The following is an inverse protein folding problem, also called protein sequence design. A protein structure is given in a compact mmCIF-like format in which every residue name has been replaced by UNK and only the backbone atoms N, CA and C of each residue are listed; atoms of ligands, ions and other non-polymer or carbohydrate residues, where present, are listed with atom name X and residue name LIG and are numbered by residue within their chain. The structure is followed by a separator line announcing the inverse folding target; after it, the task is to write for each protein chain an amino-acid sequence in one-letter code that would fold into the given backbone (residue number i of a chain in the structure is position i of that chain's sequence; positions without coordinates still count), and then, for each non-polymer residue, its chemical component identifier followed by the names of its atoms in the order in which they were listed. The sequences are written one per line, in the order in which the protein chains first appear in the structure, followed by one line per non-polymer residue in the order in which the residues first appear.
data_IF_892997660453
#
_entry.id   IF_892997660453
#
_cell.length_a   1.000
_cell.length_b   1.000
_cell.length_c   1.000
_cell.angle_alpha   90.00
_cell.angle_beta   90.00
_cell.angle_gamma   90.00
#
_symmetry.space_group_name_H-M   'P 1'
#
loop_
_entity.id
_entity.type
_entity.pdbx_description
1 polymer ?
#
# COMPACT_ATOMS: atom_id res chain seq x y z
N UNK A 1 7.06 -28.79 6.33
CA UNK A 1 8.06 -27.66 5.49
C UNK A 1 7.64 -26.72 5.71
N UNK A 2 7.90 -25.41 6.59
CA UNK A 2 7.47 -23.97 6.70
C UNK A 2 7.83 -23.55 5.47
N UNK A 3 7.57 -22.54 5.07
CA UNK A 3 7.22 -21.92 3.98
C UNK A 3 9.02 -21.03 4.32
N UNK A 4 9.79 -20.87 5.19
CA UNK A 4 11.10 -20.10 5.56
C UNK A 4 11.89 -21.46 4.92
N UNK A 5 11.59 -22.68 4.80
CA UNK A 5 12.79 -23.41 4.11
C UNK A 5 12.77 -23.81 2.75
N UNK A 6 11.99 -23.35 2.33
CA UNK A 6 11.44 -23.51 0.34
C UNK A 6 12.50 -22.59 -0.32
N UNK A 7 12.78 -21.83 0.59
CA UNK A 7 13.70 -20.40 0.51
C UNK A 7 15.22 -20.45 0.26
N UNK A 8 16.11 -21.93 1.15
CA UNK A 8 17.34 -22.49 1.68
C UNK A 8 18.40 -23.07 0.30
N UNK A 9 17.29 -23.30 -0.83
CA UNK A 9 18.57 -24.15 -1.93
C UNK A 9 18.51 -23.82 -2.86
N UNK A 10 19.36 -22.58 -3.53
CA UNK A 10 19.70 -22.26 -4.58
C UNK A 10 21.07 -21.54 -4.18
N UNK A 11 22.14 -21.95 -3.94
CA UNK A 11 23.37 -21.55 -3.89
C UNK A 11 24.39 -22.50 -5.07
N UNK A 12 25.22 -21.91 -5.47
CA UNK A 12 25.97 -21.92 -6.59
C UNK A 12 25.73 -22.93 -7.84
N UNK A 13 25.85 -21.83 -8.68
CA UNK A 13 26.40 -22.75 -10.25
C UNK A 13 26.94 -21.13 -10.45
N UNK A 14 28.57 -21.30 -10.94
CA UNK A 14 29.24 -20.80 -10.78
C UNK A 14 29.07 -20.41 -12.41
N UNK A 15 29.24 -19.52 -13.10
CA UNK A 15 29.36 -19.28 -14.85
C UNK A 15 30.59 -18.42 -14.81
N UNK A 16 31.50 -19.13 -15.98
CA UNK A 16 32.44 -18.73 -16.14
C UNK A 16 32.36 -17.22 -17.22
N UNK A 17 32.80 -16.76 -16.93
CA UNK A 17 32.72 -15.09 -18.49
C UNK A 17 33.52 -15.49 -19.30
N UNK A 18 32.77 -15.78 -20.66
CA UNK A 18 34.60 -15.07 -21.84
C UNK A 18 34.45 -13.51 -22.02
N UNK A 19 35.97 -13.35 -22.11
CA UNK A 19 36.69 -12.12 -22.19
C UNK A 19 35.97 -11.91 -23.77
N UNK A 20 35.82 -10.85 -24.49
CA UNK A 20 36.24 -10.36 -25.88
C UNK A 20 35.70 -9.14 -26.44
N UNK A 21 36.59 -8.05 -25.85
CA UNK A 21 36.88 -6.66 -26.75
C UNK A 21 36.07 -6.19 -27.58
N UNK A 22 35.96 -4.62 -27.64
CA UNK A 22 36.26 -3.74 -28.46
C UNK A 22 35.70 -3.89 -29.88
N UNK A 23 35.35 -2.75 -29.99
CA UNK A 23 35.76 -1.49 -31.05
C UNK A 23 34.73 -0.61 -31.41
N UNK A 24 35.04 0.88 -31.56
CA UNK A 24 33.94 2.08 -31.59
C UNK A 24 33.41 1.81 -32.98
N UNK A 25 32.72 2.30 -33.88
CA UNK A 25 32.49 3.49 -34.99
C UNK A 25 31.57 4.54 -34.76
N UNK A 26 31.89 5.72 -34.96
CA UNK A 26 31.46 6.94 -35.17
C UNK A 26 30.62 7.19 -36.57
N UNK A 27 30.18 8.55 -36.71
CA UNK A 27 29.28 9.23 -37.72
C UNK A 27 27.83 8.62 -38.07
N UNK A 28 27.08 9.51 -38.34
CA UNK A 28 26.91 10.62 -38.81
C UNK A 28 26.02 10.68 -39.67
N UNK A 29 24.43 10.99 -39.39
CA UNK A 29 23.62 11.44 -40.61
C UNK A 29 23.23 12.49 -40.09
N UNK A 30 23.75 13.70 -40.99
CA UNK A 30 22.87 14.93 -40.84
C UNK A 30 22.11 15.19 -42.07
N UNK A 31 21.09 16.06 -42.36
CA UNK A 31 20.66 16.59 -43.38
C UNK A 31 19.41 15.88 -44.08
N UNK A 32 18.19 16.75 -44.44
CA UNK A 32 17.69 18.22 -44.91
C UNK A 32 16.27 17.73 -45.59
N UNK A 33 15.17 18.71 -44.95
CA UNK A 33 14.32 19.38 -45.90
C UNK A 33 13.64 19.77 -44.60
N UNK A 34 12.50 20.98 -44.64
CA UNK A 34 12.47 21.61 -45.63
C UNK A 34 11.75 23.12 -45.39
N UNK A 35 11.82 24.64 -45.13
CA UNK A 35 11.31 25.38 -44.88
C UNK A 35 10.07 25.66 -45.40
N UNK A 36 9.07 26.12 -45.15
CA UNK A 36 8.30 26.82 -45.42
C UNK A 36 8.32 27.95 -44.63
N UNK A 37 7.94 29.01 -44.76
CA UNK A 37 7.87 30.26 -44.42
C UNK A 37 6.18 31.09 -43.56
N UNK A 38 6.50 31.63 -42.65
CA UNK A 38 5.13 32.20 -41.68
C UNK A 38 5.53 33.10 -40.82
N UNK A 39 5.69 34.22 -41.25
CA UNK A 39 5.98 35.25 -40.85
C UNK A 39 5.90 35.45 -39.17
N UNK A 40 6.99 36.11 -38.94
CA UNK A 40 6.95 36.61 -36.90
C UNK A 40 5.79 37.98 -36.77
N UNK A 41 4.94 37.97 -36.24
CA UNK A 41 4.65 39.29 -35.71
C UNK A 41 5.55 38.98 -34.22
N UNK A 42 6.18 40.07 -33.92
CA UNK A 42 6.81 40.60 -32.91
C UNK A 42 5.48 41.24 -32.14
N UNK A 43 5.30 39.85 -30.80
CA UNK A 43 4.46 40.81 -29.99
C UNK A 43 5.13 41.11 -28.59
N UNK A 44 5.12 42.77 -28.22
CA UNK A 44 5.97 43.16 -26.97
C UNK A 44 4.75 42.80 -25.49
N UNK A 45 6.02 41.95 -25.32
CA UNK A 45 5.72 41.25 -24.50
C UNK A 45 5.36 42.45 -22.75
N UNK A 46 6.17 43.76 -22.99
CA UNK A 46 6.33 44.20 -22.07
C UNK A 46 5.20 45.40 -21.38
N UNK A 47 3.94 45.27 -22.05
CA UNK A 47 2.94 46.13 -21.58
C UNK A 47 1.47 45.00 -21.14
N UNK A 48 2.10 43.82 -20.17
CA UNK A 48 1.44 42.99 -19.81
C UNK A 48 1.53 42.36 -18.25
N UNK A 49 2.42 42.97 -17.60
CA UNK A 49 2.48 43.00 -16.13
C UNK A 49 2.73 44.60 -15.28
N UNK A 50 1.86 44.77 -15.68
CA UNK A 50 1.84 46.14 -14.36
C UNK A 50 1.55 45.29 -12.77
N UNK A 51 2.54 44.48 -12.38
CA UNK A 51 2.74 44.49 -11.28
C UNK A 51 2.97 45.33 -9.79
N UNK A 52 2.35 46.82 -10.02
CA UNK A 52 2.77 47.61 -8.94
C UNK A 52 1.76 47.51 -7.48
N UNK A 53 0.55 47.31 -7.56
CA UNK A 53 -0.65 46.73 -6.84
C UNK A 53 -1.03 45.36 -7.01
N UNK A 54 -0.29 44.83 -5.80
CA UNK A 54 -0.65 43.88 -4.66
C UNK A 54 -0.07 43.60 -3.79
N UNK A 55 0.13 44.80 -2.46
CA UNK A 55 0.56 44.52 -1.48
C UNK A 55 -0.68 43.76 -0.44
N UNK A 56 -0.38 41.97 -0.82
CA UNK A 56 -1.45 41.22 0.06
C UNK A 56 -0.58 41.14 1.34
N UNK A 57 -1.17 41.67 2.61
CA UNK A 57 -0.46 41.28 4.18
C UNK A 57 -0.41 39.20 4.14
N UNK A 58 1.13 39.25 3.66
CA UNK A 58 1.70 38.15 4.18
C UNK A 58 1.66 38.38 5.86
N UNK A 59 0.52 37.77 6.66
CA UNK A 59 1.02 37.38 8.21
C UNK A 59 1.97 36.41 8.13
N UNK A 60 2.60 37.06 8.40
CA UNK A 60 4.12 36.08 9.16
C UNK A 60 4.00 35.14 9.74
N UNK A 61 4.18 34.02 9.34
CA UNK A 61 3.29 32.41 9.27
C UNK A 61 4.65 31.94 10.12
N UNK A 62 4.86 31.79 11.48
CA UNK A 62 6.02 31.77 12.37
C UNK A 62 6.26 30.39 12.18
N UNK A 63 7.15 30.03 10.90
CA UNK A 63 7.92 28.37 10.71
C UNK A 63 8.60 28.14 11.81
N UNK A 64 7.59 27.49 12.73
CA UNK A 64 8.05 26.71 13.99
C UNK A 64 9.30 25.72 13.41
N UNK A 65 9.96 25.68 14.15
CA UNK A 65 11.08 24.67 14.02
C UNK A 65 10.90 23.38 13.35
N UNK A 66 11.38 22.83 12.63
CA UNK A 66 10.77 21.44 12.46
C UNK A 66 10.54 20.45 13.68
N UNK A 67 11.22 20.36 14.37
CA UNK A 67 11.36 19.45 15.90
C UNK A 67 10.47 19.95 16.77
N UNK A 68 9.58 21.04 16.77
CA UNK A 68 8.46 21.48 17.58
C UNK A 68 7.48 20.93 16.74
N UNK A 69 7.23 20.64 15.42
CA UNK A 69 6.16 20.42 15.12
C UNK A 69 6.15 18.70 15.01
N UNK A 70 7.28 18.23 14.85
CA UNK A 70 6.90 16.74 14.55
C UNK A 70 6.45 16.01 16.69
N UNK A 71 7.32 16.83 17.46
CA UNK A 71 7.33 16.37 19.15
C UNK A 71 5.75 16.89 19.30
N UNK A 72 5.09 17.75 18.72
CA UNK A 72 3.40 18.26 18.71
C UNK A 72 2.87 16.97 18.21
N UNK A 73 2.79 16.33 17.43
CA UNK A 73 2.49 15.27 16.26
C UNK A 73 2.64 13.93 17.40
N UNK A 74 3.99 13.51 17.56
CA UNK A 74 3.92 12.66 17.86
C UNK A 74 2.88 12.72 19.09
N UNK A 75 2.90 13.57 19.78
CA UNK A 75 1.63 13.84 20.92
C UNK A 75 0.44 13.56 20.56
N UNK A 76 -0.24 13.85 19.58
CA UNK A 76 -1.59 13.98 18.94
C UNK A 76 -1.95 12.43 18.60
N UNK A 77 -0.94 11.37 17.76
CA UNK A 77 -1.21 10.31 17.22
C UNK A 77 -0.47 9.12 18.65
N UNK A 78 0.17 9.57 19.19
CA UNK A 78 0.63 8.52 20.77
C UNK A 78 0.46 8.57 22.04
N UNK A 79 -0.87 9.54 22.12
CA UNK A 79 -1.60 10.01 23.42
C UNK A 79 -2.10 9.13 23.98
N UNK A 80 -1.46 8.71 25.46
CA UNK A 80 -2.94 7.34 25.85
C UNK A 80 -3.77 7.88 26.03
N UNK A 81 -4.81 6.92 25.45
CA UNK A 81 -6.26 7.21 26.20
C UNK A 81 -6.37 6.44 27.90
N UNK A 82 -7.28 7.47 28.59
CA UNK A 82 -7.34 7.38 29.58
C UNK A 82 -8.32 5.84 29.88
N UNK A 83 -7.67 4.61 30.85
CA UNK A 83 -8.67 3.36 31.03
C UNK A 83 -7.72 2.71 29.74
N UNK A 84 -7.36 3.11 28.78
CA UNK A 84 -6.98 2.27 27.57
C UNK A 84 -5.64 0.91 28.36
N UNK A 85 -5.74 -0.25 28.36
CA UNK A 85 -4.83 -1.46 28.43
C UNK A 85 -3.46 -1.18 27.70
N UNK A 86 -3.34 -0.17 26.70
CA UNK A 86 -2.57 0.24 25.76
C UNK A 86 -1.67 1.83 26.07
N UNK A 87 -0.84 2.18 26.06
CA UNK A 87 -0.14 3.15 26.10
C UNK A 87 -0.76 4.11 24.92
N UNK A 88 -1.04 3.85 23.89
CA UNK A 88 -1.48 4.49 22.52
C UNK A 88 -3.18 4.86 22.96
N UNK A 89 -3.27 6.19 22.41
CA UNK A 89 -5.05 6.57 21.97
C UNK A 89 -5.11 6.06 20.60
N UNK A 90 -6.05 4.89 20.40
CA UNK A 90 -6.68 3.96 19.14
C UNK A 90 -7.40 4.99 18.64
N UNK A 91 -8.41 5.94 19.11
CA UNK A 91 -8.77 6.77 18.41
C UNK A 91 -8.06 7.86 17.18
N UNK A 92 -6.93 8.22 17.42
CA UNK A 92 -5.84 8.52 16.78
C UNK A 92 -4.74 8.05 16.20
N UNK A 93 -5.15 6.39 16.47
CA UNK A 93 -3.77 5.47 16.06
C UNK A 93 -4.20 5.47 14.91
N UNK A 94 -3.27 5.98 14.03
CA UNK A 94 -3.40 5.60 12.18
C UNK A 94 -3.23 4.42 11.63
N UNK A 95 -2.31 3.18 12.76
CA UNK A 95 -2.99 1.94 12.29
C UNK A 95 -4.04 1.76 12.36
N UNK A 96 -5.22 1.87 12.98
CA UNK A 96 -6.22 1.04 13.90
C UNK A 96 -7.69 2.29 13.05
N UNK A 97 -7.12 3.31 13.07
CA UNK A 97 -8.41 4.50 12.96
C UNK A 97 -7.75 5.15 11.50
N UNK A 98 -8.63 5.25 10.31
CA UNK A 98 -7.76 5.73 9.15
C UNK A 98 -8.56 7.38 9.04
N UNK A 99 -7.56 7.95 8.78
CA UNK A 99 -7.67 9.23 8.54
C UNK A 99 -8.94 9.61 7.97
N UNK A 100 -9.85 10.80 7.77
CA UNK A 100 -10.65 11.36 6.71
C UNK A 100 -9.83 10.76 5.64
N UNK A 101 -10.25 10.90 4.83
CA UNK A 101 -9.81 11.31 3.48
C UNK A 101 -9.75 12.18 3.32
N UNK A 102 -10.33 12.71 3.71
CA UNK A 102 -10.99 14.37 3.21
C UNK A 102 -9.83 15.45 3.88
N UNK A 103 -8.81 15.07 4.70
CA UNK A 103 -7.64 15.50 5.04
C UNK A 103 -6.56 15.03 4.69
N UNK A 104 -6.58 15.10 3.36
CA UNK A 104 -4.98 15.23 2.55
C UNK A 104 -3.97 15.53 3.13
N UNK A 105 -3.85 16.85 3.35
CA UNK A 105 -2.40 17.57 4.01
C UNK A 105 -2.17 16.55 5.35
N UNK A 106 -2.82 16.42 6.20
CA UNK A 106 -2.67 15.36 7.67
C UNK A 106 -2.52 13.83 6.91
N UNK A 107 -2.98 13.38 6.07
CA UNK A 107 -2.60 12.14 5.77
C UNK A 107 -1.53 12.42 5.06
N UNK A 108 -1.23 13.22 4.36
CA UNK A 108 0.23 13.29 3.26
C UNK A 108 1.71 13.38 4.37
N UNK A 109 1.09 14.33 5.21
CA UNK A 109 2.24 14.52 6.57
C UNK A 109 2.39 13.35 7.34
N UNK A 110 1.73 12.58 7.61
CA UNK A 110 1.33 10.98 8.20
C UNK A 110 2.59 10.18 7.23
N UNK A 111 2.36 10.12 6.24
CA UNK A 111 2.75 9.24 4.99
C UNK A 111 4.49 9.69 4.88
N UNK A 112 5.19 11.20 5.29
CA UNK A 112 6.30 11.19 4.75
C UNK A 112 7.33 11.70 6.13
N UNK A 113 6.21 11.05 7.39
CA UNK A 113 7.44 11.16 8.99
C UNK A 113 8.46 9.74 8.54
N UNK A 114 9.45 9.94 9.29
CA UNK A 114 10.42 9.10 9.27
C UNK A 114 9.69 7.44 10.15
N UNK A 115 9.93 6.40 9.97
CA UNK A 115 9.93 5.17 10.42
C UNK A 115 10.82 4.78 11.49
N UNK A 116 10.58 4.37 12.53
CA UNK A 116 11.42 3.61 13.57
C UNK A 116 11.54 2.25 13.29
N UNK A 117 12.02 1.28 13.01
CA UNK A 117 12.40 -0.24 12.76
C UNK A 117 13.09 -0.94 13.23
N UNK A 118 13.48 -1.90 13.55
CA UNK A 118 14.29 -2.86 14.23
C UNK A 118 15.79 -3.27 13.81
N UNK A 119 16.93 -2.55 13.86
CA UNK A 119 17.74 -2.96 12.83
C UNK A 119 18.78 -4.12 12.73
N UNK A 120 17.66 -5.22 12.07
CA UNK A 120 17.76 -6.83 12.10
C UNK A 120 17.91 -6.93 10.77
N UNK A 121 17.93 -7.91 10.15
CA UNK A 121 17.71 -9.11 8.92
C UNK A 121 16.27 -8.77 8.19
N UNK A 122 16.27 -8.16 7.03
CA UNK A 122 14.63 -7.89 6.60
C UNK A 122 14.35 -9.55 6.82
N UNK A 123 14.74 -10.29 7.16
CA UNK A 123 13.87 -11.71 7.00
C UNK A 123 14.06 -12.23 8.44
N UNK A 124 14.88 -11.59 8.95
CA UNK A 124 14.39 -12.31 10.79
C UNK A 124 13.30 -11.43 11.68
N UNK A 125 12.75 -11.93 12.18
CA UNK A 125 11.91 -11.56 13.08
C UNK A 125 12.53 -11.57 14.42
N UNK A 126 12.13 -10.53 15.00
CA UNK A 126 13.16 -10.06 16.61
C UNK A 126 11.85 -10.34 17.56
N UNK A 127 11.90 -10.94 18.42
CA UNK A 127 11.44 -11.34 19.23
C UNK A 127 11.25 -10.55 20.41
N UNK A 128 9.91 -10.14 20.65
CA UNK A 128 9.63 -8.65 21.67
C UNK A 128 9.05 -9.39 22.93
N UNK A 129 10.02 -8.95 23.95
CA UNK A 129 10.02 -9.36 25.22
C UNK A 129 8.84 -9.01 26.11
N UNK A 130 8.53 -9.41 27.11
CA UNK A 130 6.95 -9.18 27.98
C UNK A 130 7.90 -8.41 28.77
N UNK A 131 9.17 -8.69 29.10
CA UNK A 131 9.65 -7.91 30.49
C UNK A 131 11.32 -7.31 29.93
N UNK A 132 11.77 -6.14 30.46
CA UNK A 132 12.76 -5.44 30.27
C UNK A 132 14.19 -6.30 30.37
N UNK A 133 14.24 -7.48 30.68
CA UNK A 133 15.06 -8.17 30.86
C UNK A 133 15.91 -9.08 29.45
N UNK A 134 17.10 -9.20 29.47
CA UNK A 134 17.41 -10.07 28.77
C UNK A 134 17.86 -11.55 28.62
N UNK A 135 17.31 -12.40 30.02
CA UNK A 135 16.78 -13.74 30.47
C UNK A 135 15.18 -14.23 30.39
N UNK A 136 14.41 -12.70 29.98
CA UNK A 136 12.91 -13.22 30.13
C UNK A 136 13.06 -14.16 28.67
N UNK A 137 12.15 -14.64 29.28
CA UNK A 137 12.00 -16.12 27.38
C UNK A 137 10.31 -16.03 27.56
N UNK A 138 9.90 -15.09 27.96
CA UNK A 138 8.43 -14.70 27.88
C UNK A 138 8.29 -13.55 26.40
N UNK A 139 7.54 -13.84 25.40
CA UNK A 139 7.33 -13.01 24.35
C UNK A 139 6.17 -12.79 23.88
N UNK A 140 5.85 -11.37 23.33
CA UNK A 140 4.58 -10.42 23.35
C UNK A 140 4.00 -10.76 21.86
N UNK A 141 5.30 -10.83 21.10
CA UNK A 141 5.27 -10.68 19.46
C UNK A 141 6.39 -10.95 18.78
N UNK A 142 6.42 -10.67 17.00
CA UNK A 142 7.56 -10.83 16.90
C UNK A 142 7.61 -9.87 15.85
N UNK A 143 8.41 -9.08 15.36
CA UNK A 143 8.42 -7.85 14.43
C UNK A 143 9.46 -8.46 13.52
N UNK A 144 9.41 -7.64 12.21
CA UNK A 144 10.30 -8.21 11.31
C UNK A 144 11.11 -7.56 10.85
N UNK A 145 12.55 -7.35 10.86
CA UNK A 145 13.87 -6.50 11.23
C UNK A 145 13.61 -5.12 9.57
N UNK A 146 13.93 -4.35 9.98
CA UNK A 146 14.41 -3.41 8.62
C UNK A 146 13.16 -2.64 8.02
N UNK A 147 12.12 -3.76 7.96
CA UNK A 147 11.14 -3.72 7.33
C UNK A 147 9.64 -3.21 8.18
N UNK A 148 9.44 -3.32 9.27
CA UNK A 148 8.39 -3.53 10.14
C UNK A 148 8.35 -2.23 10.92
N UNK A 149 7.95 -1.25 10.89
CA UNK A 149 7.87 0.08 11.88
C UNK A 149 7.11 -0.36 12.90
N UNK A 150 7.66 0.11 13.80
CA UNK A 150 7.16 -0.29 15.72
C UNK A 150 6.96 1.52 16.31
N UNK A 151 6.32 1.54 17.13
CA UNK A 151 6.18 2.92 17.43
C UNK A 151 6.29 2.53 19.25
N UNK A 152 7.59 3.47 19.06
CA UNK A 152 8.44 3.72 20.74
C UNK A 152 7.11 4.53 21.22
N UNK A 153 6.74 3.45 22.53
CA UNK A 153 6.15 4.26 23.81
C UNK A 153 6.91 4.85 24.78
N UNK A 154 8.19 4.29 24.85
CA UNK A 154 8.66 4.97 26.37
C UNK A 154 10.29 4.36 25.42
N UNK A 155 11.05 4.76 25.80
CA UNK A 155 12.46 5.10 25.38
C UNK A 155 13.78 4.82 26.63
N UNK A 156 13.79 3.87 26.76
CA UNK A 156 14.69 3.44 28.27
C UNK A 156 16.35 3.46 27.46
N UNK A 157 16.94 3.43 28.43
CA UNK A 157 18.46 3.48 28.32
C UNK A 157 19.03 1.97 27.88
N UNK A 158 18.51 0.98 28.33
CA UNK A 158 18.71 -0.05 27.75
C UNK A 158 17.76 -0.98 27.21
N UNK A 159 16.57 -0.91 27.63
CA UNK A 159 15.23 -1.23 26.88
C UNK A 159 14.28 -0.62 27.00
N UNK A 160 13.35 -0.44 25.30
CA UNK A 160 12.62 0.52 24.91
C UNK A 160 10.75 -0.27 25.28
N UNK A 161 10.11 0.06 25.59
CA UNK A 161 8.67 -0.49 25.49
C UNK A 161 8.25 0.34 23.87
N UNK A 162 7.62 -0.81 23.01
CA UNK A 162 7.12 -0.68 21.91
C UNK A 162 6.06 -0.88 21.96
N UNK A 163 5.27 -0.36 20.32
CA UNK A 163 3.67 -1.07 19.85
C UNK A 163 4.23 -2.08 18.49
N UNK A 164 3.28 -2.82 18.47
CA UNK A 164 3.43 -2.74 17.08
C UNK A 164 2.43 -4.17 16.46
N UNK A 165 2.19 -4.52 15.19
CA UNK A 165 1.26 -5.65 15.15
C UNK A 165 2.33 -7.06 15.01
N UNK A 166 2.34 -7.88 15.61
CA UNK A 166 3.08 -9.02 15.05
C UNK A 166 2.84 -9.76 13.96
N UNK A 167 3.99 -10.02 13.48
CA UNK A 167 4.45 -10.80 12.06
C UNK A 167 5.23 -12.44 12.58
N UNK A 168 4.63 -12.51 13.58
CA UNK A 168 5.48 -14.06 13.95
C UNK A 168 4.94 -15.18 12.94
N UNK A 169 6.26 -16.00 12.10
CA UNK A 169 5.81 -17.07 11.32
C UNK A 169 5.50 -18.03 11.31
N UNK A 170 4.56 -19.06 10.85
CA UNK A 170 3.82 -20.44 11.14
C UNK A 170 4.93 -20.96 11.58
N UNK A 171 4.71 -21.85 12.67
CA UNK A 171 6.15 -22.72 12.88
C UNK A 171 6.64 -21.94 14.13
N UNK A 172 6.61 -20.53 14.67
CA UNK A 172 7.34 -19.79 15.77
C UNK A 172 6.88 -20.46 17.48
N UNK A 173 7.51 -20.06 17.93
CA UNK A 173 7.04 -19.92 19.44
C UNK A 173 6.14 -19.18 20.19
N UNK A 174 6.26 -18.06 19.02
CA UNK A 174 5.64 -17.14 19.38
C UNK A 174 4.45 -16.99 18.78
N UNK A 175 3.36 -17.61 19.60
CA UNK A 175 2.22 -17.91 18.39
C UNK A 175 0.76 -16.52 18.56
N UNK A 176 1.45 -15.52 18.06
CA UNK A 176 0.62 -14.10 18.08
C UNK A 176 0.88 -13.54 16.57
N UNK A 177 0.09 -13.39 15.56
CA UNK A 177 -0.34 -13.18 13.99
C UNK A 177 -0.87 -11.75 14.16
N UNK A 178 -0.63 -10.82 13.05
CA UNK A 178 -1.44 -9.99 13.09
C UNK A 178 -2.36 -9.23 14.14
N UNK A 179 -1.78 -9.57 15.07
CA UNK A 179 -2.42 -8.92 16.46
C UNK A 179 -1.68 -7.96 17.44
N UNK A 180 -1.83 -6.40 17.23
CA UNK A 180 -1.03 -5.24 18.27
C UNK A 180 -0.92 -6.17 19.49
N UNK A 181 -0.01 -5.67 19.79
CA UNK A 181 0.80 -5.77 21.03
C UNK A 181 1.74 -4.85 21.72
N UNK A 182 2.11 -5.52 23.29
CA UNK A 182 3.28 -3.98 23.45
C UNK A 182 4.24 -5.05 23.95
N UNK A 183 5.84 -4.22 24.03
CA UNK A 183 6.52 -5.24 24.74
C UNK A 183 7.81 -4.38 24.67
N UNK A 184 9.14 -5.26 25.12
CA UNK A 184 10.30 -4.36 24.99
C UNK A 184 11.25 -5.08 24.11
N UNK A 185 12.16 -4.32 23.81
CA UNK A 185 13.15 -4.56 22.94
C UNK A 185 14.70 -4.18 23.56
N UNK A 186 15.81 -4.17 23.18
CA UNK A 186 17.00 -3.44 23.46
C UNK A 186 16.61 -2.14 22.38
N UNK A 187 16.92 -0.99 22.99
CA UNK A 187 16.97 0.59 22.98
C UNK A 187 17.99 0.62 21.46
N UNK A 188 19.43 -0.01 21.74
CA UNK A 188 20.00 -0.26 20.71
C UNK A 188 19.44 -0.77 19.31
N UNK A 189 18.72 -1.77 19.15
CA UNK A 189 18.00 -1.80 17.88
C UNK A 189 17.03 -0.90 17.22
N UNK A 190 16.81 0.10 17.79
CA UNK A 190 15.66 1.49 17.30
C UNK A 190 16.35 2.07 16.53
N UNK A 191 16.39 1.71 15.12
CA UNK A 191 16.67 2.71 14.13
C UNK A 191 15.51 3.57 13.22
N UNK A 192 16.08 5.04 13.33
CA UNK A 192 15.17 5.86 12.41
C UNK A 192 15.47 5.59 11.12
N UNK A 193 14.45 6.02 9.95
CA UNK A 193 14.74 5.54 8.61
C UNK A 193 13.42 6.77 7.84
N UNK A 194 14.81 7.86 7.33
CA UNK A 194 13.51 8.42 6.51
C UNK A 194 13.11 7.35 5.14
N UNK A 195 12.04 8.57 4.89
CA UNK A 195 10.92 7.59 4.10
C UNK A 195 10.91 8.38 2.77
N UNK A 196 10.76 8.33 1.44
CA UNK A 196 10.68 8.80 0.26
C UNK A 196 9.04 10.07 0.50
N UNK A 197 9.73 11.64 -0.56
CA UNK A 197 8.76 11.77 -0.02
C UNK A 197 7.87 12.31 -1.19
N UNK A 198 8.20 11.64 -2.33
CA UNK A 198 7.16 11.56 -3.24
C UNK A 198 6.05 11.10 -3.67
N UNK A 199 6.06 9.24 -3.44
CA UNK A 199 5.44 8.35 -2.84
C UNK A 199 5.18 7.77 -1.90
N UNK A 200 4.16 7.79 -1.10
CA UNK A 200 3.72 6.82 -0.26
C UNK A 200 2.66 6.01 -0.34
N UNK A 201 1.95 5.13 0.19
CA UNK A 201 0.59 4.10 -0.04
C UNK A 201 0.10 3.84 1.03
N UNK A 202 -1.09 4.00 0.94
CA UNK A 202 -2.07 3.07 2.13
C UNK A 202 -3.14 2.03 1.64
N UNK A 203 -2.83 1.19 2.04
CA UNK A 203 -4.14 -0.41 2.19
C UNK A 203 -5.05 -0.74 3.48
N UNK A 204 -6.17 -0.26 2.76
CA UNK A 204 -7.06 -0.96 3.82
C UNK A 204 -7.81 -1.86 3.61
N UNK A 205 -7.41 -2.79 4.93
CA UNK A 205 -7.72 -4.26 4.76
C UNK A 205 -9.37 -4.06 4.86
N UNK A 206 -9.99 -3.30 5.22
CA UNK A 206 -11.93 -3.33 5.09
C UNK A 206 -12.48 -3.00 4.03
N UNK A 207 -11.74 -1.89 2.95
CA UNK A 207 -12.17 -1.43 1.89
C UNK A 207 -11.04 -2.33 0.75
N UNK A 208 -10.49 -3.03 1.13
CA UNK A 208 -9.76 -3.56 -0.08
C UNK A 208 -9.24 -3.07 -1.06
N UNK A 209 -8.78 -1.38 -1.02
CA UNK A 209 -8.27 -0.82 -1.45
C UNK A 209 -6.42 -0.13 -1.40
N UNK A 210 -6.02 -0.11 -2.56
CA UNK A 210 -4.93 0.56 -2.44
C UNK A 210 -4.90 2.05 -2.51
N UNK A 211 -4.28 3.09 -1.81
CA UNK A 211 -4.19 4.54 -2.29
C UNK A 211 -2.78 4.86 -2.23
N UNK A 212 -2.93 5.60 -3.50
CA UNK A 212 -1.38 5.80 -3.79
C UNK A 212 -1.68 7.64 -3.56
N UNK A 213 -0.65 7.70 -2.65
CA UNK A 213 -0.32 9.69 -2.27
C UNK A 213 0.77 10.03 -3.18
N UNK A 214 0.94 11.06 -3.69
CA UNK A 214 1.77 11.66 -4.81
C UNK A 214 1.81 13.47 -4.02
N UNK A 215 2.97 13.34 -3.59
CA UNK A 215 3.24 15.04 -3.26
C UNK A 215 2.08 15.72 -2.30
N UNK A 216 1.26 15.14 -1.68
CA UNK A 216 0.65 15.94 -0.80
C UNK A 216 -0.64 15.55 -1.09
N UNK A 217 -0.90 14.54 -2.06
CA UNK A 217 -2.42 14.69 -2.50
C UNK A 217 -2.50 12.91 -2.64
N UNK A 218 -4.25 12.19 -2.73
CA UNK A 218 -4.38 11.17 -3.02
C UNK A 218 -4.43 11.24 -4.33
N UNK A 219 -3.49 10.81 -4.75
CA UNK A 219 -3.26 10.48 -6.36
C UNK A 219 -3.82 9.41 -7.61
N UNK A 220 -4.23 7.75 -6.82
CA UNK A 220 -5.11 7.03 -7.52
C UNK A 220 -5.47 6.25 -6.36
N UNK A 221 -6.52 5.08 -6.66
CA UNK A 221 -7.03 4.56 -5.99
C UNK A 221 -7.48 3.35 -6.96
N UNK A 222 -6.77 1.96 -5.77
CA UNK A 222 -6.68 0.74 -6.86
C UNK A 222 -7.32 -0.40 -6.21
N UNK A 223 -7.81 -1.45 -6.47
CA UNK A 223 -8.76 -2.56 -6.02
C UNK A 223 -7.50 -3.95 -5.75
N UNK A 224 -7.40 -4.28 -4.02
CA UNK A 224 -6.39 -4.88 -3.75
C UNK A 224 -6.96 -6.10 -3.16
N UNK A 225 -6.44 -7.22 -2.75
CA UNK A 225 -6.76 -8.34 -2.48
C UNK A 225 -5.77 -8.82 -1.13
N UNK A 226 -6.31 -8.41 0.04
CA UNK A 226 -5.04 -9.26 1.47
C UNK A 226 -6.11 -10.39 2.00
N UNK A 227 -4.83 -10.86 2.81
CA UNK A 227 -4.90 -11.97 3.65
C UNK A 227 -6.69 -12.40 4.08
N UNK A 228 -6.41 -13.65 4.09
CA UNK A 228 -7.82 -13.79 4.52
C UNK A 228 -7.75 -14.43 6.03
N UNK A 229 -8.34 -14.06 6.89
CA UNK A 229 -8.64 -14.95 8.09
C UNK A 229 -9.15 -16.08 8.40
N UNK A 230 -8.89 -17.55 8.75
CA UNK A 230 -10.49 -18.40 8.65
C UNK A 230 -9.75 -19.00 9.98
N UNK A 231 -10.91 -18.43 10.74
CA UNK A 231 -11.19 -18.75 12.29
C UNK A 231 -11.12 -20.58 12.30
N UNK A 232 -12.33 -20.99 11.58
CA UNK A 232 -12.65 -22.31 11.65
C UNK A 232 -11.38 -23.03 10.82
N UNK A 233 -10.41 -22.50 10.45
CA UNK A 233 -8.94 -23.59 10.13
C UNK A 233 -8.42 -23.14 11.30
N UNK A 234 -8.18 -22.52 12.13
CA UNK A 234 -7.13 -22.00 12.82
C UNK A 234 -5.81 -21.86 12.70
N UNK A 235 -6.13 -21.29 11.38
CA UNK A 235 -4.46 -20.64 10.57
C UNK A 235 -4.74 -19.08 10.40
N UNK A 236 -4.16 -18.35 11.22
CA UNK A 236 -4.16 -16.90 11.38
C UNK A 236 -3.34 -16.68 10.18
N UNK A 237 -2.04 -17.26 9.94
CA UNK A 237 -1.02 -16.54 8.92
C UNK A 237 -1.63 -16.31 8.23
N UNK A 238 -2.33 -16.81 7.64
CA UNK A 238 -2.60 -15.99 5.98
C UNK A 238 -3.55 -14.17 6.52
N UNK A 239 -3.88 -13.78 7.35
CA UNK A 239 -4.09 -12.98 7.60
C UNK A 239 -3.00 -11.42 7.14
N UNK A 240 -3.37 -10.80 6.46
CA UNK A 240 -1.92 -9.87 6.32
C UNK A 240 -1.90 -8.67 7.55
N UNK A 241 -0.77 -8.28 8.50
CA UNK A 241 -0.62 -7.78 9.11
C UNK A 241 -0.82 -6.13 9.29
N UNK A 242 -1.37 -5.50 9.87
CA UNK A 242 -1.52 -3.89 9.71
C UNK A 242 -0.28 -3.52 10.38
N UNK A 243 0.01 -2.13 10.56
CA UNK A 243 1.06 -1.67 10.81
C UNK A 243 1.58 -0.72 9.60
N UNK A 244 3.03 -0.09 9.74
CA UNK A 244 3.93 0.77 9.08
C UNK A 244 4.87 -0.67 8.06
N UNK A 245 5.02 -0.05 7.04
CA UNK A 245 6.43 -0.72 6.38
C UNK A 245 7.04 -0.60 5.54
N UNK A 246 8.26 -0.67 5.40
CA UNK A 246 9.24 0.61 4.17
C UNK A 246 8.96 -0.85 2.64
N UNK A 247 8.48 -0.39 1.37
CA UNK A 247 8.72 -1.02 0.36
C UNK A 247 10.41 -1.17 0.09
N UNK A 248 10.66 -2.80 0.34
CA UNK A 248 12.11 -3.06 1.06
C UNK A 248 12.93 -3.54 -0.25
N UNK A 249 12.78 -4.50 -0.75
CA UNK A 249 12.96 -4.90 -1.61
C UNK A 249 12.06 -5.25 -3.02
N UNK A 250 12.77 -5.39 -4.37
CA UNK A 250 12.15 -6.31 -5.17
C UNK A 250 12.63 -7.51 -6.07
N UNK A 251 11.56 -8.52 -5.45
CA UNK A 251 11.73 -9.92 -5.08
C UNK A 251 11.83 -10.47 -6.97
N UNK A 252 10.90 -9.62 -8.06
CA UNK A 252 10.77 -9.92 -9.01
C UNK A 252 9.44 -10.89 -9.20
N UNK A 253 9.80 -11.75 -10.02
CA UNK A 253 8.48 -12.96 -10.80
C UNK A 253 8.94 -13.99 -9.56
N UNK A 254 8.15 -14.98 -8.98
CA UNK A 254 7.80 -16.23 -8.53
C UNK A 254 6.59 -16.78 -8.90
N UNK A 255 7.30 -18.37 -8.48
CA UNK A 255 5.92 -19.56 -9.15
C UNK A 255 5.93 -20.19 -7.87
N UNK A 256 4.50 -19.93 -7.40
CA UNK A 256 4.28 -21.15 -6.18
C UNK A 256 4.07 -22.40 -6.90
N UNK A 257 4.71 -23.54 -6.01
CA UNK A 257 4.63 -24.99 -6.99
C UNK A 257 4.11 -25.63 -5.78
N UNK A 258 3.35 -27.12 -6.51
CA UNK A 258 2.67 -28.09 -5.38
C UNK A 258 4.06 -29.06 -4.84
N UNK A 259 3.67 -28.94 -3.42
CA UNK A 259 5.32 -29.30 -2.87
C UNK A 259 5.06 -31.12 -3.29
N UNK A 260 3.99 -31.68 -3.63
CA UNK A 260 3.92 -33.58 -3.82
C UNK A 260 4.99 -33.54 -5.38
N UNK A 261 4.05 -32.78 -6.41
CA UNK A 261 4.53 -32.50 -8.04
C UNK A 261 5.56 -32.13 -8.24
N UNK A 262 6.30 -30.86 -7.36
CA UNK A 262 7.12 -30.10 -7.98
C UNK A 262 6.76 -28.91 -8.86
N UNK A 263 5.90 -29.08 -9.66
CA UNK A 263 4.72 -28.38 -10.51
C UNK A 263 4.32 -26.98 -9.98
N UNK A 264 4.72 -25.70 -10.74
CA UNK A 264 3.93 -24.47 -10.53
C UNK A 264 2.74 -24.27 -10.94
N UNK A 265 1.87 -23.61 -9.87
CA UNK A 265 0.56 -24.12 -10.11
C UNK A 265 -0.05 -22.03 -10.27
N UNK A 266 1.10 -21.17 -9.71
CA UNK A 266 0.57 -19.71 -9.38
C UNK A 266 1.89 -19.05 -9.57
N UNK A 267 2.03 -17.84 -10.49
CA UNK A 267 2.73 -17.62 -11.17
C UNK A 267 2.44 -15.91 -10.31
N UNK A 268 3.26 -15.00 -9.46
CA UNK A 268 3.06 -13.89 -8.91
C UNK A 268 4.18 -13.10 -9.72
N UNK A 269 3.71 -11.96 -10.46
CA UNK A 269 4.61 -10.87 -10.94
C UNK A 269 5.23 -9.69 -10.09
N UNK A 270 6.35 -9.40 -10.71
CA UNK A 270 6.86 -7.96 -10.11
C UNK A 270 6.66 -7.94 -8.20
N UNK A 271 6.90 -9.05 -7.69
CA UNK A 271 6.74 -8.83 -6.10
C UNK A 271 7.86 -7.80 -5.80
N UNK A 272 7.11 -6.87 -4.85
CA UNK A 272 7.66 -5.84 -4.30
C UNK A 272 7.44 -6.44 -2.73
N UNK A 273 8.96 -6.58 -1.56
CA UNK A 273 8.79 -7.15 -0.17
C UNK A 273 8.47 -5.92 0.56
N UNK A 274 7.62 -6.17 1.05
CA UNK A 274 7.16 -4.97 2.68
C UNK A 274 7.29 -5.46 3.59
N UNK A 275 6.84 -7.22 4.05
CA UNK A 275 7.21 -7.62 5.63
C UNK A 275 8.01 -8.79 4.86
N UNK A 276 8.65 -9.52 5.80
CA UNK A 276 9.40 -11.12 5.76
C UNK A 276 8.98 -11.96 4.05
N UNK A 277 7.58 -12.80 4.49
CA UNK A 277 6.67 -13.25 3.91
C UNK A 277 5.84 -12.42 2.69
N UNK A 278 5.16 -11.18 3.34
CA UNK A 278 4.32 -10.52 2.51
C UNK A 278 4.78 -9.75 1.93
N UNK A 279 4.12 -9.52 0.44
CA UNK A 279 4.76 -9.07 -0.81
C UNK A 279 3.08 -8.64 -1.62
N UNK A 280 4.23 -7.22 -2.13
CA UNK A 280 2.75 -6.21 -2.99
C UNK A 280 3.38 -7.73 -4.88
N UNK A 281 2.18 -7.76 -5.00
CA UNK A 281 2.58 -8.00 -6.62
C UNK A 281 0.85 -7.92 -7.20
N UNK A 282 1.03 -7.85 -8.49
CA UNK A 282 0.09 -8.34 -9.98
C UNK A 282 -0.64 -9.64 -9.09
N UNK A 283 -2.06 -9.37 -9.79
CA UNK A 283 -3.01 -10.41 -9.39
C UNK A 283 -2.18 -11.43 -10.08
N UNK A 284 -2.19 -12.78 -9.51
CA UNK A 284 -1.53 -14.19 -9.56
C UNK A 284 -2.19 -14.82 -11.16
N UNK A 285 -1.22 -15.02 -11.98
CA UNK A 285 -1.84 -16.06 -12.87
C UNK A 285 -2.00 -17.52 -12.10
N UNK A 286 -3.21 -18.31 -12.41
CA UNK A 286 -3.14 -19.75 -12.02
C UNK A 286 -3.59 -20.57 -12.62
N UNK A 287 -3.05 -21.63 -12.83
CA UNK A 287 -3.40 -22.95 -14.13
C UNK A 287 -4.18 -23.55 -13.46
N UNK A 288 -5.15 -23.34 -14.40
CA UNK A 288 -6.75 -24.18 -14.76
C UNK A 288 -6.30 -25.62 -14.31
N UNK A 289 -6.77 -26.29 -13.58
CA UNK A 289 -6.77 -27.93 -13.75
C UNK A 289 -7.50 -28.75 -15.05
N UNK A 290 -8.33 -27.82 -15.23
CA UNK A 290 -9.34 -28.69 -16.21
C UNK A 290 -9.04 -28.02 -17.42
N UNK A 291 -8.20 -26.87 -17.78
CA UNK A 291 -8.06 -26.76 -19.47
C UNK A 291 -6.55 -27.00 -19.57
N UNK A 292 -5.45 -27.18 -18.40
CA UNK A 292 -4.51 -27.15 -18.31
C UNK A 292 -3.33 -25.58 -18.48
N UNK A 293 -4.25 -24.19 -18.83
CA UNK A 293 -3.64 -23.21 -19.31
C UNK A 293 -3.89 -22.17 -18.66
N UNK A 294 -3.18 -21.37 -18.07
CA UNK A 294 -2.60 -20.36 -17.05
C UNK A 294 -3.55 -19.22 -17.22
N UNK A 295 -4.19 -18.72 -16.09
CA UNK A 295 -5.19 -17.87 -16.29
C UNK A 295 -5.62 -17.06 -14.98
N UNK A 296 -5.92 -15.61 -15.26
CA UNK A 296 -6.26 -14.59 -14.22
C UNK A 296 -7.11 -14.59 -13.21
N UNK A 297 -8.21 -15.09 -14.27
CA UNK A 297 -9.66 -15.25 -13.88
C UNK A 297 -9.95 -15.32 -12.47
N UNK A 298 -9.25 -16.74 -11.73
CA UNK A 298 -9.41 -17.30 -10.68
C UNK A 298 -8.91 -16.51 -9.39
N UNK A 299 -8.24 -15.35 -9.96
CA UNK A 299 -7.79 -14.40 -8.67
C UNK A 299 -8.35 -13.36 -9.12
N UNK A 300 -8.27 -12.36 -10.27
CA UNK A 300 -8.89 -11.03 -10.61
C UNK A 300 -10.52 -11.18 -10.20
N UNK A 301 -10.93 -12.10 -10.01
CA UNK A 301 -12.64 -12.02 -9.51
C UNK A 301 -12.69 -11.91 -7.77
N UNK A 302 -11.79 -11.91 -7.33
CA UNK A 302 -11.67 -11.73 -5.99
C UNK A 302 -10.92 -10.59 -5.68
N UNK A 303 -10.73 -9.80 -6.72
CA UNK A 303 -10.15 -8.37 -6.57
C UNK A 303 -10.83 -7.09 -5.99
N UNK A 304 -11.15 -7.04 -4.43
CA UNK A 304 -12.14 -6.28 -3.49
C UNK A 304 -12.56 -7.17 -2.34
N UNK A 305 -12.08 -8.04 -2.03
CA UNK A 305 -12.04 -9.36 -1.51
C UNK A 305 -10.96 -9.59 -0.52
N UNK A 306 -10.80 -10.30 1.08
CA UNK A 306 -9.78 -10.68 1.47
C UNK A 306 -9.99 -12.24 0.83
N UNK A 307 -8.93 -12.57 0.44
CA UNK A 307 -8.38 -13.72 -0.78
C UNK A 307 -6.83 -14.56 -0.64
N UNK A 308 -6.13 -13.65 -0.20
CA UNK A 308 -4.86 -14.24 -0.08
C UNK A 308 -4.36 -14.97 0.87
N UNK A 309 -3.14 -15.35 1.04
CA UNK A 309 -2.67 -16.22 1.99
C UNK A 309 -1.74 -14.94 2.64
N UNK A 310 -1.94 -13.76 2.73
CA UNK A 310 -0.81 -12.80 3.30
C UNK A 310 -0.54 -11.55 2.63
N UNK A 311 -0.02 -12.01 1.33
CA UNK A 311 0.19 -11.18 -0.04
C UNK A 311 -0.81 -10.24 0.07
N UNK A 312 -0.49 -8.97 -0.76
CA UNK A 312 -1.02 -8.18 -1.33
C UNK A 312 -1.13 -8.14 -2.45
N UNK A 313 -2.37 -9.17 -3.31
CA UNK A 313 -2.88 -8.58 -4.62
C UNK A 313 -2.84 -7.33 -5.39
N UNK A 314 -2.46 -7.16 -6.42
CA UNK A 314 -2.68 -5.62 -6.75
C UNK A 314 -3.45 -5.86 -8.33
N UNK A 315 -4.26 -5.24 -8.52
CA UNK A 315 -4.99 -5.12 -9.91
C UNK A 315 -4.05 -4.77 -11.05
N UNK A 316 -4.08 -5.40 -12.28
CA UNK A 316 -3.71 -5.38 -13.56
C UNK A 316 -4.01 -4.06 -14.14
N UNK A 317 -5.48 -4.13 -14.50
CA UNK A 317 -5.87 -2.91 -15.50
C UNK A 317 -5.60 -1.62 -14.59
N UNK A 318 -5.26 -0.31 -15.69
CA UNK A 318 -5.01 0.70 -14.91
C UNK A 318 -6.20 1.58 -14.64
N UNK A 319 -5.85 2.36 -13.34
CA UNK A 319 -6.65 3.31 -12.94
C UNK A 319 -6.72 4.60 -14.30
N UNK A 320 -7.93 5.45 -14.14
CA UNK A 320 -7.68 6.71 -14.65
C UNK A 320 -6.83 7.06 -14.76
N UNK A 321 -5.92 7.81 -14.02
CA UNK A 321 -4.67 8.32 -13.24
C UNK A 321 -3.39 7.59 -14.47
N UNK A 322 -3.69 6.09 -14.92
CA UNK A 322 -2.51 5.51 -15.12
C UNK A 322 -2.18 4.82 -14.80
N UNK A 323 -2.47 4.11 -13.12
CA UNK A 323 -1.67 3.25 -12.58
C UNK A 323 -2.40 1.76 -12.48
N UNK A 324 -1.68 1.04 -12.13
CA UNK A 324 -1.85 -0.17 -12.10
C UNK A 324 -0.75 -0.86 -11.34
N UNK A 325 -0.35 -2.49 -10.79
CA UNK A 325 0.64 -2.62 -10.29
C UNK A 325 2.29 -2.42 -10.82
N UNK A 326 1.51 -3.06 -12.48
CA UNK A 326 3.54 -2.49 -13.27
C UNK A 326 4.05 -0.97 -13.25
N UNK A 327 2.63 -0.07 -12.50
CA UNK A 327 3.06 1.08 -11.88
C UNK A 327 4.06 1.51 -11.25
N UNK A 328 3.11 1.03 -9.81
CA UNK A 328 3.83 0.67 -8.72
C UNK A 328 5.10 0.06 -8.48
N UNK A 329 5.39 -1.01 -9.50
CA UNK A 329 6.96 -1.39 -9.44
C UNK A 329 7.51 -0.36 -10.26
N UNK A 330 7.37 0.43 -10.81
CA UNK A 330 8.65 1.61 -11.54
C UNK A 330 8.61 2.58 -10.63
N UNK A 331 7.09 3.39 -10.21
CA UNK A 331 7.26 4.45 -9.21
C UNK A 331 8.16 4.34 -8.00
N UNK A 332 7.89 3.21 -7.38
CA UNK A 332 8.24 3.21 -5.70
C UNK A 332 9.68 2.92 -5.48
N UNK A 333 9.54 3.15 -4.37
CA UNK A 333 11.11 3.15 -3.96
C UNK A 333 11.52 2.52 -2.98
N UNK A 334 12.65 1.40 -3.52
CA UNK A 334 13.14 0.44 -2.33
C UNK A 334 14.83 1.16 -1.78
N UNK A 335 14.77 2.60 -1.99
CA UNK A 335 15.99 2.97 -1.65
C UNK A 335 17.32 2.33 -1.58
N UNK A 336 17.47 1.73 -2.57
CA UNK A 336 18.63 0.95 -2.99
C UNK A 336 19.76 1.98 -3.84
N UNK A 337 18.95 2.62 -4.25
CA UNK A 337 19.75 3.76 -6.10
C UNK A 337 20.46 4.99 -4.82
N UNK A 338 21.52 5.64 -5.23
CA UNK A 338 22.15 6.68 -4.21
C UNK A 338 20.92 7.73 -4.20
N UNK A 339 20.47 8.40 -3.37
CA UNK A 339 19.67 9.29 -3.67
C UNK A 339 18.28 9.10 -2.96
N UNK A 340 17.89 7.85 -3.06
CA UNK A 340 16.56 7.37 -2.97
C UNK A 340 16.15 7.04 -1.29
N UNK A 341 15.17 7.26 -0.92
CA UNK A 341 14.32 6.97 0.31
C UNK A 341 13.67 5.63 -0.33
N UNK A 342 12.75 4.85 1.05
CA UNK A 342 12.14 3.69 0.86
C UNK A 342 10.74 4.41 0.69
N UNK A 343 10.10 3.68 0.03
CA UNK A 343 8.31 4.10 -0.05
C UNK A 343 7.92 3.70 1.41
N UNK A 344 7.07 4.49 1.63
CA UNK A 344 6.52 4.23 3.08
C UNK A 344 4.71 3.13 2.92
N UNK A 345 5.00 2.20 3.21
CA UNK A 345 3.77 1.30 3.43
C UNK A 345 3.14 0.82 4.49
N UNK A 346 1.50 2.18 4.53
CA UNK A 346 0.59 1.82 5.93
C UNK A 346 -0.26 1.24 5.29
N UNK A 347 -0.72 0.18 6.40
CA UNK A 347 -1.89 -1.00 5.93
C UNK A 347 -2.84 -0.71 7.33
N UNK A 348 -4.01 -0.28 7.30
CA UNK A 348 -4.68 0.25 7.80
C UNK A 348 -5.84 -1.16 8.12
N UNK A 349 -5.69 -1.59 9.64
CA UNK A 349 -6.56 -2.64 10.33
C UNK A 349 -8.17 -2.41 10.25
N UNK A 350 -8.69 -3.98 10.29
CA UNK A 350 -9.92 -4.11 9.98
C UNK A 350 -10.54 -4.46 11.38
N UNK A 351 -9.82 -4.95 12.08
CA UNK A 351 -10.37 -5.77 13.31
C UNK A 351 -11.21 -5.06 13.97
N UNK A 352 -12.74 -5.45 14.27
CA UNK A 352 -13.81 -4.34 14.93
C UNK A 352 -14.08 -3.12 14.68
N UNK A 353 -13.24 -2.75 13.25
CA UNK A 353 -14.11 -1.28 12.26
C UNK A 353 -14.82 -1.57 11.75
N UNK A 354 -15.88 -1.07 11.75
CA UNK A 354 -17.30 -0.93 11.16
C UNK A 354 -17.10 0.77 9.87
N UNK A 355 -17.42 -0.06 8.74
CA UNK A 355 -17.61 1.05 7.35
C UNK A 355 -18.69 1.61 7.55
N UNK A 356 -18.80 2.85 7.25
CA UNK A 356 -19.92 4.18 7.16
C UNK A 356 -20.76 3.86 5.90
N UNK A 357 -21.82 4.52 5.71
CA UNK A 357 -22.50 4.72 3.99
C UNK A 357 -22.39 5.60 3.75
N UNK A 358 -21.66 5.82 2.10
CA UNK A 358 -21.37 6.48 1.24
C UNK A 358 -22.72 7.54 1.41
N UNK A 359 -22.14 9.00 1.48
CA UNK A 359 -23.18 10.14 1.25
C UNK A 359 -24.39 9.83 0.49
N UNK A 360 -25.74 10.19 0.60
CA UNK A 360 -26.73 9.46 -0.72
C UNK A 360 -26.55 10.30 -1.81
N UNK A 361 -25.80 12.21 -1.74
CA UNK A 361 -25.96 12.59 -2.55
C UNK A 361 -24.48 12.39 -3.11
N UNK A 362 -24.16 11.05 -2.99
CA UNK A 362 -22.57 11.23 -3.42
C UNK A 362 -22.65 10.89 -5.20
N UNK A 363 -22.19 11.24 -6.38
CA UNK A 363 -22.22 11.38 -7.67
C UNK A 363 -21.68 10.18 -7.81
N UNK A 364 -22.37 8.88 -8.65
CA UNK A 364 -21.83 7.77 -9.28
C UNK A 364 -22.53 8.14 -11.06
N UNK A 365 -21.89 7.37 -11.52
CA UNK A 365 -21.78 7.34 -13.20
C UNK A 365 -22.20 6.23 -13.85
N UNK A 366 -23.08 5.81 -14.98
CA UNK A 366 -23.67 4.86 -16.11
C UNK A 366 -23.64 4.93 -17.31
N UNK A 367 -23.34 3.89 -18.07
CA UNK A 367 -23.87 4.34 -19.35
C UNK A 367 -25.44 3.63 -19.83
N UNK A 368 -26.11 4.83 -20.27
CA UNK A 368 -27.55 4.31 -20.68
C UNK A 368 -27.61 4.00 -21.72
N UNK A 369 -26.63 3.49 -22.61
CA UNK A 369 -26.26 2.40 -23.54
C UNK A 369 -25.78 1.21 -23.65
N UNK A 370 -26.81 0.16 -22.63
CA UNK A 370 -26.51 -1.25 -22.45
C UNK A 370 -25.66 -1.07 -21.31
N UNK A 371 -25.08 0.03 -20.54
CA UNK A 371 -24.60 -0.66 -19.37
C UNK A 371 -25.10 -1.34 -18.55
N UNK A 372 -24.06 -2.25 -17.90
CA UNK A 372 -24.34 -3.57 -16.82
C UNK A 372 -23.57 -3.00 -15.55
N UNK A 373 -23.28 -1.49 -15.85
CA UNK A 373 -22.02 -1.38 -14.42
C UNK A 373 -22.33 0.07 -13.85
N UNK A 374 -22.28 0.47 -12.87
CA UNK A 374 -22.08 2.15 -12.15
C UNK A 374 -20.56 2.64 -12.02
N UNK A 375 -20.18 3.46 -11.93
CA UNK A 375 -18.55 3.68 -12.06
C UNK A 375 -18.45 5.18 -11.06
N UNK A 376 -17.34 5.39 -10.97
CA UNK A 376 -17.05 6.66 -9.64
C UNK A 376 -16.33 7.70 -10.33
N UNK A 377 -16.39 7.46 -11.84
CA UNK A 377 -15.58 8.87 -12.87
C UNK A 377 -16.50 8.68 -14.17
N UNK A 378 -16.81 9.92 -14.54
CA UNK A 378 -17.45 10.14 -15.92
C UNK A 378 -17.06 9.83 -17.18
N UNK A 379 -15.32 9.40 -17.42
CA UNK A 379 -14.38 9.14 -18.51
C UNK A 379 -13.82 7.75 -17.79
N UNK A 380 -14.43 7.10 -17.04
CA UNK A 380 -13.94 5.40 -16.61
C UNK A 380 -13.67 4.60 -17.76
N UNK A 381 -11.59 4.23 -17.68
CA UNK A 381 -11.19 3.56 -18.75
C UNK A 381 -11.89 2.12 -18.76
N UNK A 382 -12.85 1.66 -17.65
CA UNK A 382 -13.66 0.61 -18.10
C UNK A 382 -14.91 0.55 -19.21
N UNK A 383 -15.14 1.75 -19.75
CA UNK A 383 -15.72 2.00 -20.90
C UNK A 383 -14.96 2.83 -22.29
N UNK A 384 -15.75 2.11 -23.35
CA UNK A 384 -14.74 3.23 -24.58
C UNK A 384 -15.82 4.86 -24.24
N UNK A 385 -14.41 5.10 -24.95
CA UNK A 385 -14.61 6.74 -24.96
C UNK A 385 -15.48 7.24 -25.79
N UNK A 386 -16.14 6.34 -26.80
CA UNK A 386 -17.23 6.98 -27.82
C UNK A 386 -18.67 7.31 -26.97
N UNK A 387 -18.63 6.53 -25.38
CA UNK A 387 -19.63 6.71 -24.37
C UNK A 387 -19.71 7.84 -23.18
N UNK A 388 -18.26 8.53 -23.49
CA UNK A 388 -18.06 9.72 -23.02
C UNK A 388 -18.56 10.88 -22.76
N UNK A 389 -19.14 11.49 -21.71
CA UNK A 389 -18.99 11.63 -20.32
C UNK A 389 -20.38 10.66 -20.20
N UNK A 390 -19.95 9.96 -19.51
CA UNK A 390 -21.40 9.00 -18.68
C UNK A 390 -21.96 9.48 -18.03
N UNK A 391 -23.42 9.18 -17.66
CA UNK A 391 -23.99 10.26 -16.88
C UNK A 391 -24.34 9.50 -15.37
N UNK A 392 -24.57 11.12 -14.85
CA UNK A 392 -24.39 10.68 -13.45
C UNK A 392 -26.01 10.61 -12.69
N UNK A 393 -25.69 10.01 -11.59
CA UNK A 393 -26.39 9.99 -10.90
C UNK A 393 -26.57 9.68 -9.13
N UNK A 394 -27.14 9.78 -8.21
CA UNK A 394 -26.77 9.73 -6.77
C UNK A 394 -26.59 7.65 -5.93
N UNK A 395 -25.71 8.31 -5.10
CA UNK A 395 -25.25 7.02 -4.84
C UNK A 395 -26.58 6.35 -3.98
N UNK A 396 -27.81 7.39 -3.27
CA UNK A 396 -29.19 7.13 -2.59
C UNK A 396 -30.35 6.60 -3.40
N UNK A 397 -29.81 6.49 -5.20
CA UNK A 397 -30.65 6.52 -5.96
C UNK A 397 -30.34 4.42 -6.24
N UNK A 398 -29.15 4.36 -6.04
CA UNK A 398 -28.55 3.27 -6.31
C UNK A 398 -29.19 1.92 -6.48
N UNK A 399 -30.12 1.43 -5.44
CA UNK A 399 -31.21 0.06 -5.22
C UNK A 399 -32.38 0.71 -5.76
N UNK A 400 -32.82 1.74 -6.46
CA UNK A 400 -34.21 2.32 -7.22
C UNK A 400 -33.89 1.60 -8.80
N UNK A 401 -34.99 1.47 -9.96
CA UNK A 401 -34.66 1.25 -11.17
C UNK A 401 -34.54 2.85 -11.72
N UNK A 402 -33.51 2.68 -12.57
CA UNK A 402 -32.64 1.75 -13.44
C UNK A 402 -31.78 1.18 -12.87
N UNK A 403 -31.35 1.80 -11.42
CA UNK A 403 -29.56 1.40 -11.60
C UNK A 403 -29.50 0.61 -10.20
N UNK A 404 -30.77 -0.24 -9.95
CA UNK A 404 -30.84 -1.35 -9.02
C UNK A 404 -30.36 -3.19 -9.35
N UNK A 405 -30.09 -3.42 -10.74
CA UNK A 405 -29.43 -3.77 -11.49
C UNK A 405 -27.90 -3.70 -11.85
N UNK A 406 -27.41 -2.38 -11.86
CA UNK A 406 -25.96 -2.41 -12.09
C UNK A 406 -25.32 -3.26 -11.19
N UNK A 407 -24.10 -3.27 -11.45
CA UNK A 407 -22.77 -4.43 -11.09
C UNK A 407 -21.39 -3.06 -10.80
N UNK A 408 -21.06 -2.85 -9.49
CA UNK A 408 -19.63 -1.83 -9.72
C UNK A 408 -18.61 -2.11 -11.01
N UNK A 409 -18.16 -1.40 -11.20
CA UNK A 409 -17.12 -1.34 -12.34
C UNK A 409 -15.68 -1.82 -11.51
N UNK A 410 -15.34 -2.78 -11.78
CA UNK A 410 -14.04 -3.12 -11.79
C UNK A 410 -13.05 -2.53 -11.83
N UNK A 411 -12.69 -1.53 -12.64
CA UNK A 411 -11.65 -0.38 -13.27
C UNK A 411 -11.56 0.80 -11.84
N UNK A 412 -12.50 1.41 -12.06
CA UNK A 412 -12.79 2.44 -11.12
C UNK A 412 -13.43 2.19 -9.63
N UNK A 413 -13.55 1.21 -9.38
CA UNK A 413 -13.50 0.72 -7.69
C UNK A 413 -14.60 1.40 -7.02
N UNK A 414 -15.91 1.87 -7.90
CA UNK A 414 -17.09 3.01 -7.31
C UNK A 414 -16.99 2.42 -5.55
N UNK A 415 -17.82 3.24 -5.02
CA UNK A 415 -18.30 2.55 -3.81
C UNK A 415 -19.59 1.54 -3.63
N UNK A 416 -18.97 0.31 -2.85
CA UNK A 416 -19.93 -0.59 -2.88
C UNK A 416 -21.43 -0.32 -2.47
N UNK A 417 -22.54 -1.07 -3.02
CA UNK A 417 -23.89 -0.87 -2.22
C UNK A 417 -23.81 -0.89 -0.86
N UNK A 418 -24.74 -0.79 0.62
CA UNK A 418 -25.08 -0.70 1.60
C UNK A 418 -25.09 -2.18 1.82
N UNK A 419 -25.76 -2.96 1.04
CA UNK A 419 -26.26 -4.23 1.80
C UNK A 419 -24.32 -5.04 1.32
N UNK A 420 -23.49 -4.49 0.43
CA UNK A 420 -22.08 -5.27 0.73
C UNK A 420 -21.20 -4.72 1.73
N UNK A 421 -21.56 -3.47 2.03
CA UNK A 421 -21.09 -2.98 3.43
C UNK A 421 -21.73 -3.73 4.48
N UNK A 422 -22.64 -3.66 4.95
CA UNK A 422 -23.41 -4.47 5.79
C UNK A 422 -22.78 -5.91 5.90
N UNK A 423 -22.22 -6.52 4.57
CA UNK A 423 -21.60 -8.09 4.48
C UNK A 423 -20.14 -8.15 5.07
N UNK A 424 -18.97 -6.72 4.43
CA UNK A 424 -18.41 -6.59 5.03
C UNK A 424 -17.80 -6.31 6.34
N UNK A 425 -18.87 -5.35 7.24
CA UNK A 425 -19.04 -5.14 8.40
C UNK A 425 -19.00 -6.68 9.41
N UNK A 426 -20.06 -7.29 8.46
CA UNK A 426 -20.58 -8.61 9.55
C UNK A 426 -19.05 -9.62 9.41
N UNK A 427 -18.12 -9.38 8.14
CA UNK A 427 -17.07 -10.60 7.87
C UNK A 427 -16.08 -9.90 9.07
N UNK A 428 -15.77 -8.95 8.99
CA UNK A 428 -14.68 -8.14 10.39
C UNK A 428 -14.93 -8.18 11.76
N UNK A 429 -16.64 -8.27 12.20
CA UNK A 429 -16.51 -8.01 13.10
C UNK A 429 -16.19 -9.69 14.05
N UNK A 430 -15.20 -9.45 15.10
CA UNK A 430 -13.93 -10.89 15.49
C UNK A 430 -14.67 -10.99 17.18
#
# INVERSE_FOLDING_TARGET
MTYGQMMRNKTTGKMKRPAGRALALLAGFVLLFGAAFAEEEDVDLSELLDLSEVEEDLEEVEILPPDATLLARDKQWHTPAEGSPYKCNHEVCYWTTPMGYTDEAAVWEMLIQPITVLDANQRHQVKIRKEPDKDCTEYTGEVTGASQGVHVLERGEEWSLIEAYSSSPEGSRVKVWAEKFQGYVETSLLKEVEVDQQYAVIIDKQWQRLYVYKEGKLFSTLLCSTGFYNPKKKNPWNETPAGEFLAISWTGDFSLKDEATGEGYMICKKAIRINDGILLHEVPMVLSKSTGEWTYDNCEGYLGEKASHGCIRIQRNYTPEGVNHEWLWKNLSDGTKPGQKYTKVIIWDDANRELGYPDDDLILYYNTDKGTRYHSSPTCYGVKEKFWPLTPFRYGELDDAPYNKLKPCPYCAPQPRKDAIDKINKKNNR
#
